data_IF_566691513690
#
_entry.id   IF_566691513690
#
_cell.length_a   1.000
_cell.length_b   1.000
_cell.length_c   1.000
_cell.angle_alpha   90.00
_cell.angle_beta   90.00
_cell.angle_gamma   90.00
#
_symmetry.space_group_name_H-M   'P 1'
#
loop_
_entity.id
_entity.type
_entity.pdbx_description
1 polymer ?
#
# COMPACT_ATOMS: atom_id res chain seq x y z
N UNK A 1 35.69 47.51 -19.65
CA UNK A 1 34.64 46.73 -19.86
C UNK A 1 35.13 45.69 -18.91
N UNK A 2 34.14 45.45 -17.75
CA UNK A 2 34.19 44.69 -16.80
C UNK A 2 33.02 43.38 -17.23
N UNK A 3 33.87 42.79 -17.45
CA UNK A 3 33.11 41.21 -17.88
C UNK A 3 32.27 40.51 -16.33
N UNK A 4 31.03 40.53 -16.15
CA UNK A 4 30.13 39.83 -15.05
C UNK A 4 30.30 38.69 -15.46
N UNK A 5 31.11 37.34 -14.52
CA UNK A 5 31.34 36.72 -15.03
C UNK A 5 29.91 35.99 -13.88
N UNK A 6 29.13 35.29 -14.88
CA UNK A 6 27.63 35.06 -14.26
C UNK A 6 28.08 33.54 -13.55
N UNK A 7 27.83 33.64 -11.76
CA UNK A 7 27.84 32.42 -11.26
C UNK A 7 27.51 31.10 -12.13
N UNK A 8 28.14 30.68 -11.95
CA UNK A 8 27.10 29.22 -11.96
C UNK A 8 26.55 28.62 -11.01
N UNK A 9 25.04 29.23 -10.77
CA UNK A 9 24.45 28.18 -10.06
C UNK A 9 24.35 27.11 -10.15
N UNK A 10 25.12 26.11 -8.95
CA UNK A 10 25.62 24.66 -8.89
C UNK A 10 23.96 23.98 -8.55
N UNK A 11 23.74 23.69 -9.60
CA UNK A 11 22.02 22.83 -9.81
C UNK A 11 22.73 21.86 -9.12
N UNK A 12 22.71 21.19 -8.46
CA UNK A 12 23.09 19.75 -7.42
C UNK A 12 22.21 19.58 -7.17
N UNK A 13 20.65 18.60 -7.76
CA UNK A 13 19.63 18.55 -7.58
C UNK A 13 19.50 17.83 -5.92
N UNK A 14 18.47 18.55 -5.34
CA UNK A 14 18.31 18.44 -3.91
C UNK A 14 17.51 17.27 -3.53
N UNK A 15 18.39 16.80 -2.59
CA UNK A 15 17.89 15.27 -1.94
C UNK A 15 16.96 14.95 -1.43
N UNK A 16 15.57 14.48 -1.58
CA UNK A 16 15.04 14.36 -0.54
C UNK A 16 14.92 12.76 -0.09
N UNK A 17 14.89 12.13 1.09
CA UNK A 17 14.44 10.88 1.61
C UNK A 17 13.62 10.86 1.91
N UNK A 18 12.61 9.48 1.06
CA UNK A 18 11.45 9.00 0.79
C UNK A 18 11.71 7.67 1.81
N UNK A 19 10.40 7.93 2.82
CA UNK A 19 10.73 6.99 3.96
C UNK A 19 9.45 6.03 3.79
N UNK A 20 9.19 4.95 3.35
CA UNK A 20 7.83 4.00 3.74
C UNK A 20 7.81 2.85 3.82
N UNK A 21 7.54 1.52 3.36
CA UNK A 21 7.27 0.66 3.08
C UNK A 21 7.90 -0.30 2.04
N UNK A 22 8.85 0.24 1.36
CA UNK A 22 8.94 0.38 -0.03
C UNK A 22 10.51 -0.76 0.19
N UNK A 23 10.24 -1.81 -1.15
CA UNK A 23 10.94 -2.62 -1.50
C UNK A 23 10.64 -4.18 -0.47
N UNK A 24 9.60 -4.38 -0.31
CA UNK A 24 8.87 -5.29 0.46
C UNK A 24 7.99 -6.32 -0.30
N UNK A 25 8.57 -6.40 -1.66
CA UNK A 25 7.27 -6.86 -2.60
C UNK A 25 6.11 -6.83 -2.22
N UNK A 26 5.81 -5.51 -2.58
CA UNK A 26 4.15 -5.24 -1.99
C UNK A 26 4.34 -4.33 -3.15
N UNK A 27 3.03 -4.80 -3.86
CA UNK A 27 2.58 -3.70 -5.22
C UNK A 27 2.08 -2.53 -4.39
N UNK A 28 0.87 -2.66 -3.50
CA UNK A 28 0.51 -1.74 -3.32
C UNK A 28 1.59 -0.68 -2.92
N UNK A 29 2.53 -0.88 -1.88
CA UNK A 29 3.48 -0.15 -1.33
C UNK A 29 4.47 0.86 -2.55
N UNK A 30 4.70 -0.20 -3.71
CA UNK A 30 5.23 -0.02 -4.99
C UNK A 30 4.64 1.37 -5.60
N UNK A 31 2.86 1.06 -5.79
CA UNK A 31 2.17 1.86 -6.63
C UNK A 31 2.48 3.40 -5.81
N UNK A 32 2.16 3.36 -4.10
CA UNK A 32 2.42 4.41 -3.57
C UNK A 32 4.01 5.00 -4.05
N UNK A 33 4.75 4.22 -3.95
CA UNK A 33 6.51 4.98 -4.37
C UNK A 33 6.53 5.36 -5.82
N UNK A 34 5.98 5.16 -6.63
CA UNK A 34 5.34 5.41 -7.94
C UNK A 34 4.75 6.41 -7.89
N UNK A 35 4.14 6.88 -7.28
CA UNK A 35 3.31 8.13 -7.14
C UNK A 35 3.57 9.23 -6.64
N UNK A 36 4.55 8.75 -5.85
CA UNK A 36 4.98 9.58 -4.80
C UNK A 36 6.24 10.35 -5.62
N UNK A 37 7.21 9.51 -6.52
CA UNK A 37 8.23 9.52 -7.45
C UNK A 37 7.53 10.75 -8.99
N UNK A 38 6.61 10.25 -9.13
CA UNK A 38 6.16 11.18 -10.65
C UNK A 38 5.55 12.41 -9.42
N UNK A 39 5.07 12.62 -8.27
CA UNK A 39 4.73 14.08 -8.03
C UNK A 39 5.95 14.81 -7.76
N UNK A 40 6.92 14.17 -7.51
CA UNK A 40 8.54 14.91 -6.96
C UNK A 40 8.31 16.25 -7.95
N UNK A 41 8.84 17.70 -7.23
CA UNK A 41 8.95 18.55 -7.87
C UNK A 41 10.20 18.87 -8.66
N UNK A 42 10.26 19.32 -9.75
CA UNK A 42 11.39 19.43 -10.61
C UNK A 42 12.85 20.13 -9.78
N UNK A 43 13.97 19.34 -9.91
CA UNK A 43 15.07 20.07 -9.46
C UNK A 43 15.27 18.75 -8.03
N UNK A 44 14.35 18.35 -7.66
CA UNK A 44 14.35 17.21 -6.62
C UNK A 44 14.62 15.86 -6.89
N UNK A 45 15.64 14.82 -6.59
CA UNK A 45 15.78 13.62 -6.21
C UNK A 45 16.12 12.97 -5.04
N UNK A 46 15.60 11.46 -5.33
CA UNK A 46 14.53 10.79 -4.06
C UNK A 46 16.13 9.42 -4.06
N UNK A 47 16.00 9.70 -2.42
CA UNK A 47 16.91 8.61 -2.03
C UNK A 47 16.07 8.06 -0.66
N UNK A 48 15.74 6.50 -1.50
CA UNK A 48 14.11 5.80 -0.92
C UNK A 48 14.99 4.55 0.05
N UNK A 49 14.20 5.13 1.20
CA UNK A 49 14.24 3.96 2.62
C UNK A 49 13.74 2.40 2.01
N UNK A 50 14.32 1.27 1.58
CA UNK A 50 14.37 -0.01 0.93
C UNK A 50 14.39 -1.04 2.05
N UNK A 51 13.82 -2.05 2.03
CA UNK A 51 13.86 -3.52 2.17
C UNK A 51 14.93 -3.79 0.89
N UNK A 52 14.42 -4.24 -0.21
CA UNK A 52 15.13 -4.42 -1.20
C UNK A 52 15.57 -3.58 -1.70
N UNK A 53 16.86 -2.69 -1.77
CA UNK A 53 17.55 -1.49 -2.63
C UNK A 53 17.74 -2.02 -3.66
N UNK A 54 18.20 -3.21 -4.24
CA UNK A 54 18.45 -3.63 -6.04
C UNK A 54 17.49 -3.44 -6.30
N UNK A 55 16.38 -3.76 -5.90
CA UNK A 55 15.01 -3.73 -6.69
C UNK A 55 14.30 -3.03 -6.54
N UNK A 56 14.35 -1.87 -5.68
CA UNK A 56 13.94 -0.42 -5.70
C UNK A 56 14.46 0.38 -7.33
N UNK A 57 15.92 0.14 -6.71
CA UNK A 57 17.03 1.32 -7.56
C UNK A 57 16.78 0.86 -9.34
N UNK A 58 16.67 -0.73 -9.37
CA UNK A 58 16.49 -1.32 -10.60
C UNK A 58 15.16 -0.87 -11.30
N UNK A 59 14.12 -0.83 -10.58
CA UNK A 59 12.48 -0.02 -11.04
C UNK A 59 12.14 0.84 -11.08
N UNK A 60 12.89 1.89 -10.12
CA UNK A 60 12.68 3.58 -10.22
C UNK A 60 13.57 4.16 -10.40
N UNK A 61 15.10 3.58 -10.93
CA UNK A 61 16.00 4.44 -11.14
C UNK A 61 16.78 5.53 -9.85
N UNK A 62 16.40 5.10 -8.54
CA UNK A 62 16.48 5.89 -7.70
C UNK A 62 17.47 5.21 -6.36
N UNK A 63 18.00 6.19 -5.66
CA UNK A 63 19.27 5.89 -5.05
C UNK A 63 18.43 5.61 -3.70
N UNK A 64 18.88 4.52 -2.97
CA UNK A 64 18.67 3.41 -2.11
C UNK A 64 19.51 3.56 -0.37
N UNK A 65 18.61 3.47 0.79
CA UNK A 65 19.35 2.67 2.13
C UNK A 65 18.42 2.01 2.98
N UNK A 66 19.18 1.25 3.07
CA UNK A 66 18.94 -0.08 3.80
C UNK A 66 18.12 0.52 4.84
N UNK A 67 16.33 0.30 4.94
CA UNK A 67 15.72 0.55 5.99
C UNK A 67 15.72 -0.15 7.45
N UNK A 68 15.92 -0.92 7.73
CA UNK A 68 16.46 -1.55 8.84
C UNK A 68 17.53 -1.21 9.25
N UNK A 69 18.41 -0.06 8.70
CA UNK A 69 19.45 0.38 9.59
C UNK A 69 19.34 1.46 9.94
N UNK A 70 18.93 1.82 11.12
CA UNK A 70 18.84 3.42 11.29
C UNK A 70 19.98 4.55 11.19
N UNK A 71 21.33 4.06 11.60
CA UNK A 71 22.30 4.64 11.19
C UNK A 71 22.81 5.25 9.85
N UNK A 72 22.22 4.59 9.07
CA UNK A 72 22.80 4.56 7.72
C UNK A 72 21.46 5.16 7.43
N UNK A 73 20.58 4.98 7.33
CA UNK A 73 19.30 6.01 7.65
C UNK A 73 19.39 7.35 7.84
N UNK A 74 19.98 6.96 9.29
CA UNK A 74 20.05 8.86 10.10
C UNK A 74 21.41 9.62 9.13
N UNK A 75 22.26 8.92 8.24
CA UNK A 75 23.52 9.23 7.49
C UNK A 75 23.02 9.64 6.49
N UNK A 76 22.01 9.04 5.65
CA UNK A 76 21.58 9.52 4.60
C UNK A 76 20.89 10.65 4.60
N UNK A 77 19.79 10.65 5.43
CA UNK A 77 19.31 11.93 6.16
C UNK A 77 19.68 13.37 6.41
N UNK A 78 21.58 13.15 6.57
CA UNK A 78 22.19 14.83 6.82
C UNK A 78 22.53 15.23 5.27
N UNK A 79 22.66 14.17 4.37
CA UNK A 79 22.47 14.83 3.03
C UNK A 79 21.34 15.63 2.55
N UNK A 80 20.19 15.10 3.07
CA UNK A 80 19.05 15.46 2.39
C UNK A 80 18.62 16.32 2.53
N UNK A 81 17.68 16.79 2.43
CA UNK A 81 16.87 18.75 2.28
C UNK A 81 15.91 18.64 3.51
N UNK A 82 15.10 17.48 3.39
CA UNK A 82 13.94 17.01 3.79
C UNK A 82 13.30 15.68 4.14
N UNK A 83 12.83 15.06 4.86
CA UNK A 83 12.18 13.59 5.15
C UNK A 83 10.83 13.87 4.46
N UNK A 84 10.27 12.45 3.83
CA UNK A 84 9.26 12.48 3.40
C UNK A 84 8.29 11.09 4.07
N UNK A 85 7.56 11.19 4.74
CA UNK A 85 6.45 9.87 5.01
C UNK A 85 5.37 9.36 3.97
N UNK A 86 6.05 8.87 2.97
CA UNK A 86 5.38 8.76 1.92
C UNK A 86 4.46 7.37 1.82
N UNK A 87 2.79 7.84 1.58
CA UNK A 87 1.52 7.04 1.99
C UNK A 87 1.78 6.17 2.92
N UNK A 88 0.78 5.01 2.91
CA UNK A 88 0.43 4.04 3.68
C UNK A 88 0.17 4.20 5.03
N UNK A 89 0.21 3.17 5.97
CA UNK A 89 -0.24 3.63 7.71
C UNK A 89 1.09 2.90 8.32
N UNK A 90 1.85 3.98 8.29
CA UNK A 90 3.42 4.52 8.93
C UNK A 90 3.34 4.13 10.75
N UNK A 91 2.45 5.37 10.76
CA UNK A 91 2.07 5.86 12.35
C UNK A 91 0.98 4.75 13.17
N UNK A 92 1.73 3.47 13.36
CA UNK A 92 0.11 2.68 13.83
C UNK A 92 0.72 1.57 14.40
N UNK A 93 0.27 0.91 15.89
CA UNK A 93 1.01 -0.22 16.58
C UNK A 93 0.33 -1.08 16.61
N UNK A 94 -0.27 -1.65 15.29
CA UNK A 94 -1.45 -2.78 15.20
C UNK A 94 -0.32 -3.94 15.21
N UNK A 95 0.91 -3.67 14.16
CA UNK A 95 2.19 -4.84 13.71
C UNK A 95 3.07 -4.90 14.65
N UNK A 96 3.82 -3.31 15.17
CA UNK A 96 4.88 -3.31 16.27
C UNK A 96 4.64 -2.04 16.49
N UNK A 97 4.95 -2.23 18.07
CA UNK A 97 5.46 -0.37 18.83
C UNK A 97 6.50 -0.54 18.15
N UNK A 98 7.90 -1.37 17.70
CA UNK A 98 9.04 -0.84 17.56
C UNK A 98 9.36 -0.45 16.04
N UNK A 99 8.41 -0.80 15.36
CA UNK A 99 8.28 0.20 14.07
C UNK A 99 7.78 2.19 14.39
N UNK A 100 6.69 2.07 15.41
CA UNK A 100 6.53 3.43 15.51
C UNK A 100 8.01 4.22 16.05
N UNK A 101 8.48 3.43 17.02
CA UNK A 101 9.76 4.45 17.40
C UNK A 101 10.69 4.68 16.61
N UNK A 102 10.65 3.75 15.22
CA UNK A 102 11.91 3.65 14.23
C UNK A 102 11.44 5.17 13.50
N UNK A 103 9.80 5.30 13.31
CA UNK A 103 9.18 6.29 12.75
C UNK A 103 10.25 7.67 13.31
N UNK A 104 9.17 7.68 14.50
CA UNK A 104 9.86 8.56 15.69
C UNK A 104 11.65 9.09 15.62
N UNK A 105 12.06 8.07 15.85
CA UNK A 105 13.35 8.41 15.17
C UNK A 105 14.05 9.30 14.43
N UNK A 106 13.24 9.31 13.05
CA UNK A 106 13.53 9.53 11.94
C UNK A 106 13.01 11.04 12.11
N UNK A 107 11.78 11.13 12.17
CA UNK A 107 11.33 12.39 12.46
C UNK A 107 11.96 13.10 13.65
N UNK A 108 11.90 12.58 15.08
CA UNK A 108 12.72 13.82 15.42
C UNK A 108 14.62 13.87 15.10
N UNK A 109 14.75 13.52 14.58
CA UNK A 109 16.33 13.35 13.77
C UNK A 109 15.98 14.53 12.89
N UNK A 110 14.95 14.43 12.06
CA UNK A 110 14.92 15.24 10.95
C UNK A 110 15.07 17.02 11.95
N UNK A 111 13.89 16.99 12.63
CA UNK A 111 13.68 18.22 13.17
C UNK A 111 15.12 18.58 14.38
N UNK A 112 15.67 17.77 14.74
CA UNK A 112 16.85 18.39 14.89
C UNK A 112 18.46 18.64 14.31
N UNK A 113 17.47 18.51 12.97
CA UNK A 113 18.79 19.06 11.95
C UNK A 113 17.93 20.19 10.79
N UNK A 114 16.85 20.47 11.35
CA UNK A 114 16.55 21.60 10.99
C UNK A 114 15.03 21.06 9.52
N UNK A 115 15.16 20.53 9.58
CA UNK A 115 15.07 19.80 8.28
C UNK A 115 13.09 19.60 8.36
N UNK A 116 12.11 19.97 7.09
CA UNK A 116 11.07 19.56 7.35
C UNK A 116 10.47 18.13 7.34
N UNK A 117 9.72 18.06 7.85
CA UNK A 117 8.69 16.91 7.87
C UNK A 117 7.86 16.98 7.33
N UNK A 118 7.56 15.41 5.99
CA UNK A 118 6.47 15.73 5.67
C UNK A 118 5.68 14.34 5.25
N UNK A 119 4.52 14.64 5.94
CA UNK A 119 3.57 13.10 6.02
C UNK A 119 2.31 13.35 4.76
N UNK A 120 2.94 12.48 3.89
CA UNK A 120 2.27 12.77 2.63
C UNK A 120 1.42 11.55 2.20
N UNK A 121 0.10 11.91 2.00
CA UNK A 121 -1.27 10.60 1.60
C UNK A 121 -1.07 9.89 2.82
N UNK A 122 -1.24 10.28 4.01
CA UNK A 122 -0.94 9.05 5.29
C UNK A 122 -2.18 8.51 5.64
N UNK A 123 -2.39 7.25 5.81
CA UNK A 123 -3.51 6.45 6.72
C UNK A 123 -2.59 6.68 8.30
N UNK A 124 -3.46 6.90 9.03
CA UNK A 124 -3.29 7.05 10.77
C UNK A 124 -3.92 6.07 11.33
N UNK A 125 -2.98 5.53 11.88
CA UNK A 125 -3.56 4.28 13.20
C UNK A 125 -3.70 3.01 12.08
N UNK A 126 -4.30 1.93 13.23
CA UNK A 126 -4.72 1.97 14.12
C UNK A 126 -3.57 2.67 15.41
N UNK A 127 -4.00 2.74 16.58
CA UNK A 127 -3.23 3.29 17.87
C UNK A 127 -4.13 2.73 18.89
N UNK A 128 -3.65 1.15 19.57
CA UNK A 128 -4.68 0.60 20.46
C UNK A 128 -4.09 1.50 21.89
N UNK A 129 -2.78 1.45 21.85
CA UNK A 129 -2.30 2.17 23.07
C UNK A 129 -2.26 2.94 23.17
N UNK A 130 -2.57 3.81 24.88
CA UNK A 130 -2.23 5.35 25.13
C UNK A 130 -1.04 5.78 24.52
N UNK A 131 0.39 4.96 25.11
CA UNK A 131 1.28 5.70 24.86
C UNK A 131 1.78 6.02 23.40
N UNK A 132 1.12 5.02 22.16
CA UNK A 132 0.80 5.19 20.92
C UNK A 132 0.89 6.37 20.48
N UNK A 133 -0.93 6.51 21.13
CA UNK A 133 -1.34 8.07 20.83
C UNK A 133 -0.89 9.32 21.28
N UNK A 134 -0.35 9.28 22.38
CA UNK A 134 0.56 10.27 23.25
C UNK A 134 1.75 10.51 22.13
N UNK A 135 2.74 9.44 22.02
CA UNK A 135 4.14 9.77 21.43
C UNK A 135 3.58 10.21 19.34
N UNK A 136 2.42 9.81 18.69
CA UNK A 136 2.18 9.87 18.07
C UNK A 136 1.57 11.46 17.53
N UNK A 137 1.04 11.75 18.62
CA UNK A 137 0.29 13.43 18.76
C UNK A 137 1.43 14.37 18.82
N UNK A 138 2.45 13.68 19.51
CA UNK A 138 4.22 14.46 19.31
C UNK A 138 4.79 14.72 18.36
N UNK A 139 4.68 13.42 17.32
CA UNK A 139 5.13 13.05 15.98
C UNK A 139 4.43 14.71 15.10
N UNK A 140 2.78 14.43 14.97
CA UNK A 140 2.26 15.11 14.08
C UNK A 140 2.69 16.48 14.48
N UNK A 141 2.78 17.11 15.65
CA UNK A 141 3.47 18.27 15.88
C UNK A 141 5.02 18.78 15.00
N UNK A 142 5.57 17.43 15.06
CA UNK A 142 7.21 18.07 14.62
C UNK A 142 6.69 17.80 12.86
N UNK A 143 5.93 17.48 12.54
CA UNK A 143 5.53 17.08 10.86
C UNK A 143 5.59 19.03 10.32
N UNK A 144 6.51 19.17 9.17
CA UNK A 144 6.25 20.49 8.85
C UNK A 144 4.82 20.53 8.36
N UNK A 145 4.54 19.52 7.49
CA UNK A 145 2.99 19.63 6.76
C UNK A 145 2.80 18.07 6.42
N UNK A 146 1.13 18.03 6.45
CA UNK A 146 0.39 16.85 6.37
C UNK A 146 -0.36 16.69 5.82
N UNK A 147 -0.93 15.25 4.64
CA UNK A 147 -1.92 15.23 4.20
C UNK A 147 -2.61 14.06 4.22
N UNK A 148 -3.62 13.50 4.81
CA UNK A 148 -4.54 12.31 5.39
C UNK A 148 -5.23 11.56 3.73
N UNK A 149 -4.89 10.25 3.64
CA UNK A 149 -5.52 9.30 2.84
C UNK A 149 -7.03 9.58 2.84
N UNK A 150 -7.47 9.56 3.74
CA UNK A 150 -9.03 9.02 4.50
C UNK A 150 -9.31 9.96 5.21
N UNK A 151 -10.66 9.90 5.61
CA UNK A 151 -11.61 10.96 6.82
C UNK A 151 -11.34 10.01 7.88
N UNK A 152 -11.11 9.47 8.71
CA UNK A 152 -11.20 8.50 9.33
C UNK A 152 -9.21 9.06 10.11
N UNK A 153 -8.43 8.73 9.21
CA UNK A 153 -6.86 9.37 9.30
C UNK A 153 -7.06 11.08 9.93
N UNK A 154 -7.76 11.52 9.01
CA UNK A 154 -7.95 12.73 9.36
C UNK A 154 -8.56 12.86 10.94
N UNK A 155 -9.50 12.34 11.40
CA UNK A 155 -10.08 12.19 12.26
C UNK A 155 -9.12 12.09 13.60
N UNK A 156 -8.72 11.04 13.59
CA UNK A 156 -7.74 10.29 14.38
C UNK A 156 -6.64 11.41 14.71
N UNK A 157 -6.29 11.83 13.56
CA UNK A 157 -5.21 13.08 14.09
C UNK A 157 -5.85 14.69 14.56
N UNK A 158 -6.63 14.78 13.77
CA UNK A 158 -7.58 15.95 14.91
C UNK A 158 -7.55 15.33 16.10
N UNK A 159 -8.02 14.49 16.97
CA UNK A 159 -7.85 14.22 18.01
C UNK A 159 -6.76 14.16 19.03
N UNK A 160 -5.68 13.92 17.68
CA UNK A 160 -4.52 13.66 18.30
C UNK A 160 -3.73 15.43 18.34
N UNK A 161 -4.71 16.65 18.08
CA UNK A 161 -4.53 17.51 18.13
C UNK A 161 -3.29 18.32 16.83
N UNK A 162 -3.70 17.70 15.13
CA UNK A 162 -3.25 18.07 14.07
C UNK A 162 -4.32 17.76 12.60
N UNK A 163 -4.61 19.15 12.59
CA UNK A 163 -5.32 19.20 11.20
C UNK A 163 -4.53 19.14 10.18
N UNK A 164 -5.18 19.21 8.88
CA UNK A 164 -4.68 18.63 7.56
C UNK A 164 -5.59 18.35 6.62
N UNK A 165 -5.41 18.83 5.20
CA UNK A 165 -5.80 18.52 4.33
C UNK A 165 -6.56 17.12 4.13
N UNK A 166 -7.86 16.19 3.77
CA UNK A 166 -7.65 14.95 3.25
C UNK A 166 -8.01 15.12 2.34
N UNK A 167 -7.43 13.85 1.20
CA UNK A 167 -7.28 13.37 -0.11
C UNK A 167 -8.07 12.42 -0.10
N UNK A 168 -7.54 11.35 -1.15
CA UNK A 168 -7.61 9.79 -1.44
C UNK A 168 -6.50 9.32 -1.13
N UNK A 169 -6.53 8.16 -1.03
CA UNK A 169 -5.40 7.27 -1.47
C UNK A 169 -4.68 7.61 -2.82
N UNK A 170 -3.41 7.96 -2.38
CA UNK A 170 -2.05 8.26 -3.72
C UNK A 170 -2.21 7.31 -4.91
N UNK A 171 -2.32 6.36 -4.41
CA UNK A 171 -2.56 5.21 -5.82
C UNK A 171 -3.67 5.76 -6.68
N UNK A 172 -4.18 5.98 -6.44
CA UNK A 172 -5.52 6.90 -7.37
C UNK A 172 -5.30 7.83 -8.19
N UNK A 173 -3.76 8.16 -8.16
CA UNK A 173 -3.38 9.03 -9.23
C UNK A 173 -2.59 8.34 -10.34
N UNK A 174 -2.53 7.14 -9.95
CA UNK A 174 -2.15 6.09 -11.60
C UNK A 174 -2.92 5.94 -12.57
N UNK A 175 -2.59 6.71 -13.88
CA UNK A 175 -3.25 6.20 -14.88
C UNK A 175 -3.78 4.88 -15.22
N UNK A 176 -5.57 5.57 -14.90
CA UNK A 176 -6.67 4.26 -15.45
C UNK A 176 -6.72 3.43 -16.67
N UNK A 177 -6.64 2.03 -16.49
CA UNK A 177 -6.98 1.55 -17.98
C UNK A 177 -8.14 1.14 -18.21
N UNK A 178 -8.34 0.40 -19.36
CA UNK A 178 -10.06 0.33 -20.06
C UNK A 178 -10.09 -0.82 -19.82
N UNK A 179 -11.38 -1.35 -19.19
CA UNK A 179 -11.84 -2.90 -18.51
C UNK A 179 -12.27 -3.34 -20.03
N UNK A 180 -11.24 -4.91 -20.03
CA UNK A 180 -11.89 -5.57 -21.68
C UNK A 180 -12.37 -7.07 -21.12
N UNK A 181 -12.77 -7.21 -19.78
CA UNK A 181 -12.64 -8.25 -18.96
C UNK A 181 -14.30 -8.91 -19.12
N UNK A 182 -14.85 -8.70 -20.23
CA UNK A 182 -16.90 -9.40 -20.55
C UNK A 182 -15.87 -11.01 -20.52
N UNK A 183 -16.87 -11.73 -19.73
CA UNK A 183 -16.52 -13.07 -20.11
C UNK A 183 -14.97 -13.69 -19.32
N UNK A 184 -14.43 -12.54 -18.83
CA UNK A 184 -12.81 -12.64 -18.04
C UNK A 184 -13.11 -13.71 -16.86
N UNK A 185 -11.91 -14.07 -16.36
CA UNK A 185 -11.63 -14.98 -15.20
C UNK A 185 -12.03 -14.14 -14.43
N UNK A 186 -12.31 -14.65 -12.76
CA UNK A 186 -12.49 -14.08 -11.64
C UNK A 186 -11.12 -14.03 -11.40
N UNK A 187 -10.49 -12.82 -10.62
CA UNK A 187 -9.37 -12.53 -9.81
C UNK A 187 -9.56 -12.50 -8.31
N UNK A 188 -8.53 -13.13 -7.90
CA UNK A 188 -8.53 -13.17 -6.43
C UNK A 188 -7.35 -12.86 -5.89
N UNK A 189 -7.24 -11.20 -4.97
CA UNK A 189 -6.41 -10.96 -4.59
C UNK A 189 -6.25 -10.96 -3.00
N UNK A 190 -6.48 -12.84 -2.75
CA UNK A 190 -6.81 -12.87 -1.24
C UNK A 190 -5.36 -13.38 -0.72
N UNK A 191 -5.33 -13.48 1.09
CA UNK A 191 -4.64 -12.78 2.19
C UNK A 191 -4.49 -14.03 3.04
N UNK A 192 -4.01 -14.87 3.49
CA UNK A 192 -3.51 -15.26 4.94
C UNK A 192 -4.28 -14.51 5.93
N UNK A 193 -5.44 -14.23 7.09
CA UNK A 193 -5.39 -13.61 8.19
C UNK A 193 -5.74 -14.48 9.19
N UNK A 194 -6.04 -14.11 10.59
CA UNK A 194 -6.31 -14.94 11.93
C UNK A 194 -7.79 -15.47 11.75
N UNK A 195 -8.99 -14.47 10.88
CA UNK A 195 -9.82 -14.96 10.57
C UNK A 195 -10.19 -16.39 9.67
N UNK A 196 -9.34 -16.03 8.79
CA UNK A 196 -9.13 -17.36 7.87
C UNK A 196 -8.19 -18.41 8.02
N UNK A 197 -8.64 -19.42 9.07
CA UNK A 197 -7.26 -20.60 9.62
C UNK A 197 -8.20 -21.40 8.98
N UNK A 198 -7.62 -22.91 8.41
CA UNK A 198 -7.77 -24.04 8.15
C UNK A 198 -9.22 -24.21 7.82
N UNK A 199 -10.32 -24.77 8.12
CA UNK A 199 -11.75 -24.93 7.83
C UNK A 199 -12.56 -23.42 7.59
N UNK A 200 -12.07 -22.21 8.11
CA UNK A 200 -12.89 -21.14 7.97
C UNK A 200 -12.42 -20.24 6.63
N UNK A 201 -11.25 -21.13 5.72
CA UNK A 201 -11.93 -20.86 4.48
C UNK A 201 -13.45 -21.59 4.09
N UNK A 202 -13.74 -22.75 4.22
CA UNK A 202 -14.27 -23.51 3.35
C UNK A 202 -15.69 -22.72 2.82
N UNK A 203 -16.47 -22.12 4.08
CA UNK A 203 -17.32 -21.35 3.08
C UNK A 203 -17.41 -20.62 2.34
N UNK A 204 -16.23 -19.61 2.16
CA UNK A 204 -15.68 -18.54 1.13
C UNK A 204 -15.42 -19.44 -0.14
N UNK A 205 -14.59 -20.27 -0.12
CA UNK A 205 -13.85 -21.23 -1.31
C UNK A 205 -14.88 -21.83 -1.73
N UNK A 206 -15.97 -22.25 -0.98
CA UNK A 206 -17.46 -22.79 -1.89
C UNK A 206 -18.07 -22.02 -2.27
N UNK A 207 -18.05 -20.94 -1.98
CA UNK A 207 -19.24 -19.53 -2.78
C UNK A 207 -18.25 -19.44 -3.89
N UNK A 208 -17.04 -19.25 -4.26
CA UNK A 208 -16.12 -18.46 -5.23
C UNK A 208 -15.88 -20.01 -5.99
N UNK A 209 -16.20 -21.17 -5.63
CA UNK A 209 -16.33 -22.32 -6.51
C UNK A 209 -17.52 -21.80 -7.31
N UNK A 210 -19.12 -21.84 -6.89
CA UNK A 210 -19.88 -21.76 -6.98
C UNK A 210 -20.10 -20.69 -8.39
N UNK A 211 -19.88 -19.60 -7.84
CA UNK A 211 -19.55 -18.37 -8.85
C UNK A 211 -18.36 -18.88 -9.74
N UNK A 212 -17.66 -18.96 -9.67
CA UNK A 212 -17.01 -19.73 -10.88
C UNK A 212 -17.75 -20.78 -12.12
N UNK A 213 -18.00 -21.71 -10.98
CA UNK A 213 -18.60 -22.90 -12.44
C UNK A 213 -19.70 -22.12 -12.51
N UNK A 214 -21.30 -21.52 -12.10
CA UNK A 214 -22.05 -20.22 -12.61
C UNK A 214 -22.03 -20.00 -13.98
N UNK A 215 -20.72 -19.42 -14.05
CA UNK A 215 -20.38 -18.24 -15.09
C UNK A 215 -19.38 -19.21 -15.68
N UNK A 216 -18.43 -20.27 -16.14
CA UNK A 216 -17.95 -20.85 -16.60
C UNK A 216 -16.58 -20.50 -16.51
N UNK A 217 -16.07 -19.81 -15.27
CA UNK A 217 -14.40 -18.62 -15.33
C UNK A 217 -13.20 -19.49 -15.14
N UNK A 218 -12.36 -19.33 -15.75
CA UNK A 218 -11.33 -19.54 -14.76
C UNK A 218 -11.32 -18.51 -13.74
N UNK A 219 -10.00 -19.23 -12.95
CA UNK A 219 -9.45 -18.32 -11.31
C UNK A 219 -8.36 -18.09 -11.45
N UNK A 220 -8.03 -16.56 -11.42
CA UNK A 220 -6.32 -16.54 -11.17
C UNK A 220 -6.11 -15.78 -9.86
N UNK A 221 -5.27 -16.66 -8.86
CA UNK A 221 -4.98 -15.91 -7.70
C UNK A 221 -3.66 -14.99 -8.31
N UNK A 222 -4.39 -14.15 -8.10
CA UNK A 222 -3.20 -12.68 -7.98
C UNK A 222 -2.42 -12.27 -6.38
N UNK A 223 -1.13 -12.80 -5.75
CA UNK A 223 -0.86 -12.02 -4.45
C UNK A 223 -0.25 -10.81 -4.48
N UNK A 224 -0.70 -9.89 -3.90
CA UNK A 224 0.11 -8.45 -3.81
C UNK A 224 0.94 -8.63 -2.77
N UNK A 225 1.22 -8.99 -1.92
CA UNK A 225 2.22 -9.34 -0.96
C UNK A 225 2.72 -10.50 -1.49
N UNK A 226 4.29 -10.81 -2.13
CA UNK A 226 5.13 -11.74 -2.60
C UNK A 226 5.36 -12.68 -1.34
N UNK A 227 5.51 -11.94 -0.02
CA UNK A 227 6.17 -12.86 1.40
C UNK A 227 5.16 -13.24 1.95
N UNK A 228 3.71 -12.95 1.71
CA UNK A 228 2.58 -13.05 2.37
C UNK A 228 1.79 -13.83 1.51
N UNK A 229 1.21 -13.88 0.10
CA UNK A 229 0.18 -14.49 -0.46
C UNK A 229 0.53 -15.22 -1.41
N UNK A 230 1.76 -15.07 -1.61
CA UNK A 230 2.17 -16.26 -2.73
C UNK A 230 2.02 -17.58 -2.02
N UNK A 231 1.68 -18.36 -2.92
CA UNK A 231 1.60 -19.85 -2.51
C UNK A 231 0.50 -20.54 -2.00
N UNK A 232 -0.73 -19.32 -1.78
CA UNK A 232 -1.75 -19.53 -0.69
C UNK A 232 -2.68 -20.53 -1.53
N UNK A 233 -2.86 -20.44 -2.62
CA UNK A 233 -3.47 -21.44 -3.67
C UNK A 233 -3.07 -22.94 -3.19
N UNK A 234 -1.27 -23.20 -3.33
CA UNK A 234 -1.03 -24.32 -2.76
C UNK A 234 -1.18 -25.07 -1.53
N UNK A 235 -1.14 -23.97 -0.20
CA UNK A 235 -1.34 -24.25 0.36
C UNK A 235 -2.60 -24.77 0.64
N UNK A 236 -3.75 -24.01 0.07
CA UNK A 236 -5.07 -24.43 0.54
C UNK A 236 -5.31 -25.96 -0.28
N UNK A 237 -4.15 -26.23 -1.28
CA UNK A 237 -4.79 -27.27 -1.77
C UNK A 237 -4.14 -28.50 -1.02
N UNK A 238 -3.06 -27.98 -0.37
CA UNK A 238 -2.26 -29.21 0.47
C UNK A 238 -3.57 -29.10 1.63
N UNK A 239 -4.08 -28.88 2.29
CA UNK A 239 -4.98 -28.40 3.57
C UNK A 239 -6.44 -29.23 3.04
N UNK A 240 -6.17 -29.60 1.96
CA UNK A 240 -7.60 -30.07 1.23
C UNK A 240 -9.13 -29.04 1.51
N UNK A 241 -8.60 -27.97 1.30
CA UNK A 241 -10.00 -27.21 1.47
C UNK A 241 -10.45 -26.49 0.15
N UNK A 242 -9.85 -26.50 -0.83
CA UNK A 242 -10.13 -26.59 -1.89
C UNK A 242 -11.10 -27.03 -2.39
N UNK A 243 -12.63 -26.65 -2.52
CA UNK A 243 -13.19 -27.38 -4.11
C UNK A 243 -13.24 -28.07 -5.14
N UNK A 244 -12.93 -29.19 -5.76
CA UNK A 244 -12.37 -29.86 -6.41
C UNK A 244 -12.93 -28.82 -8.16
N UNK A 245 -13.52 -28.58 -8.11
CA UNK A 245 -13.92 -27.69 -9.06
C UNK A 245 -13.04 -26.24 -9.44
N UNK A 246 -13.13 -25.40 -8.29
CA UNK A 246 -12.13 -24.16 -7.93
C UNK A 246 -10.91 -24.66 -8.22
N UNK A 247 -10.54 -25.94 -7.35
CA UNK A 247 -9.09 -26.43 -8.05
C UNK A 247 -8.56 -26.53 -9.30
N UNK A 248 -9.55 -26.91 -9.77
CA UNK A 248 -9.26 -27.32 -11.55
C UNK A 248 -9.06 -25.99 -12.13
N UNK A 249 -10.03 -25.25 -11.97
CA UNK A 249 -9.95 -24.04 -12.93
C UNK A 249 -8.91 -22.71 -12.24
N UNK A 250 -8.65 -23.14 -11.19
CA UNK A 250 -7.38 -22.06 -10.48
C UNK A 250 -6.46 -22.38 -11.27
N UNK A 251 -5.16 -21.06 -11.15
CA UNK A 251 -4.16 -21.07 -11.24
C UNK A 251 -3.18 -19.62 -10.15
N UNK A 252 -1.87 -19.65 -9.63
CA UNK A 252 -1.62 -18.21 -9.24
C UNK A 252 -1.00 -17.84 -10.58
N UNK A 253 -0.85 -16.12 -10.79
CA UNK A 253 -0.71 -15.08 -11.44
C UNK A 253 0.26 -14.06 -10.61
N UNK A 254 1.55 -14.49 -11.02
CA UNK A 254 2.89 -12.81 -10.49
C UNK A 254 2.27 -11.64 -11.06
N UNK A 255 2.13 -10.83 -10.52
CA UNK A 255 2.74 -9.31 -11.35
C UNK A 255 3.97 -8.94 -10.64
N UNK A 256 5.08 -8.51 -11.08
CA UNK A 256 6.00 -7.72 -10.41
C UNK A 256 5.88 -5.84 -10.74
N UNK A 257 4.94 -5.47 -11.16
CA UNK A 257 4.30 -4.15 -11.08
C UNK A 257 2.97 -3.94 -10.54
N UNK A 258 2.65 -2.65 -10.31
CA UNK A 258 1.29 -2.18 -10.69
C UNK A 258 0.90 -2.64 -11.71
N UNK A 259 1.27 -2.46 -12.68
CA UNK A 259 1.10 -1.69 -14.30
C UNK A 259 0.33 -3.42 -14.79
N UNK A 260 1.45 -4.37 -14.25
CA UNK A 260 0.79 -5.63 -14.31
C UNK A 260 -0.11 -6.42 -13.79
N UNK A 261 -0.90 -6.01 -12.28
CA UNK A 261 -1.61 -6.51 -11.66
C UNK A 261 -2.89 -5.43 -13.02
N UNK A 262 -2.73 -4.20 -12.29
CA UNK A 262 -3.71 -3.62 -13.40
C UNK A 262 -4.47 -3.83 -14.74
N UNK A 263 -2.86 -4.63 -15.39
CA UNK A 263 -3.54 -5.71 -16.81
C UNK A 263 -4.14 -6.61 -16.96
N UNK A 264 -3.94 -8.19 -15.57
CA UNK A 264 -4.36 -8.58 -15.13
C UNK A 264 -6.27 -8.26 -14.70
N UNK A 265 -6.43 -7.21 -13.95
CA UNK A 265 -7.48 -6.80 -13.56
C UNK A 265 -8.63 -6.28 -15.01
N UNK A 266 -7.40 -5.81 -15.84
CA UNK A 266 -8.55 -5.27 -16.70
C UNK A 266 -9.13 -6.25 -17.67
N UNK A 267 -8.61 -7.15 -17.85
CA UNK A 267 -9.27 -8.43 -18.33
C UNK A 267 -10.29 -9.41 -17.13
N UNK A 268 -10.12 -8.83 -16.39
CA UNK A 268 -11.02 -9.77 -15.18
C UNK A 268 -12.86 -9.41 -15.33
N UNK A 269 -13.65 -10.51 -15.28
CA UNK A 269 -14.66 -10.52 -14.97
C UNK A 269 -15.19 -9.77 -13.56
N UNK A 270 -14.18 -10.23 -12.87
CA UNK A 270 -15.00 -9.94 -11.79
C UNK A 270 -13.42 -9.88 -10.71
N UNK A 271 -12.75 -8.60 -9.65
CA UNK A 271 -12.03 -8.79 -9.04
C UNK A 271 -12.42 -9.19 -7.20
N UNK A 272 -12.29 -10.26 -6.98
CA UNK A 272 -12.11 -10.15 -5.26
C UNK A 272 -11.30 -9.92 -4.60
N UNK A 273 -11.12 -8.89 -4.07
CA UNK A 273 -10.14 -9.02 -2.47
C UNK A 273 -10.12 -8.30 -1.40
N UNK A 274 -8.95 -8.91 -1.04
CA UNK A 274 -8.92 -8.52 0.39
C UNK A 274 -7.89 -7.66 1.11
N UNK A 275 -7.31 -7.25 -0.12
CA UNK A 275 -6.13 -6.31 -0.08
C UNK A 275 -6.62 -4.53 -0.43
N UNK A 276 -6.20 -3.40 0.08
CA UNK A 276 -6.97 -2.14 -0.15
C UNK A 276 -6.24 -1.68 -1.41
N UNK A 277 -5.26 -2.08 -1.69
CA UNK A 277 -4.78 -1.63 -3.17
C UNK A 277 -5.19 -2.26 -4.03
N UNK A 278 -5.28 -3.99 -4.23
CA UNK A 278 -6.07 -4.77 -4.81
C UNK A 278 -7.63 -3.97 -5.47
N UNK A 279 -8.09 -3.84 -4.57
CA UNK A 279 -9.74 -2.78 -5.12
C UNK A 279 -9.37 -1.19 -5.62
N UNK A 280 -8.31 -1.07 -5.08
CA UNK A 280 -7.80 0.37 -5.71
C UNK A 280 -7.73 -0.16 -7.22
N UNK A 281 -6.32 -0.72 -7.20
CA UNK A 281 -5.86 -0.74 -9.23
C UNK A 281 -7.01 -1.74 -9.77
N UNK A 282 -8.03 -2.76 -8.87
CA UNK A 282 -9.29 -3.22 -9.80
C UNK A 282 -10.29 -2.21 -10.34
N UNK A 283 -10.55 -1.23 -9.35
CA UNK A 283 -11.28 0.10 -9.71
C UNK A 283 -10.37 0.98 -10.53
N UNK A 284 -9.25 1.37 -10.87
CA UNK A 284 -8.41 2.13 -11.67
C UNK A 284 -8.17 1.18 -13.41
N UNK A 285 -8.66 -0.15 -13.12
CA UNK A 285 -8.75 -0.61 -14.34
C UNK A 285 -9.94 -1.12 -14.73
N UNK A 286 -11.10 -0.33 -14.33
CA UNK A 286 -12.57 -0.23 -14.74
C UNK A 286 -12.37 -1.51 -14.40
N UNK A 287 -12.65 -2.79 -14.16
CA UNK A 287 -12.94 -3.64 -13.55
C UNK A 287 -13.62 -4.17 -12.26
N UNK A 288 -15.31 -4.46 -12.64
CA UNK A 288 -16.19 -4.96 -11.48
C UNK A 288 -15.19 -6.01 -10.05
N UNK A 289 -15.34 -5.21 -9.13
CA UNK A 289 -15.20 -5.76 -7.94
C UNK A 289 -16.03 -5.92 -6.76
N UNK A 290 -15.12 -6.66 -5.58
CA UNK A 290 -15.98 -7.09 -4.59
C UNK A 290 -14.99 -7.58 -3.20
N UNK A 291 -15.44 -6.44 -2.30
CA UNK A 291 -14.45 -7.07 -0.96
C UNK A 291 -14.59 -8.09 -0.18
N UNK A 292 -13.85 -8.57 0.56
CA UNK A 292 -13.69 -9.53 1.69
C UNK A 292 -12.93 -8.58 2.82
N UNK A 293 -13.50 -8.15 3.43
CA UNK A 293 -13.26 -6.95 4.65
C UNK A 293 -12.23 -7.96 5.89
N UNK A 294 -11.48 -7.83 6.08
CA UNK A 294 -10.77 -8.21 6.86
C UNK A 294 -10.24 -6.75 8.32
N UNK A 295 -9.89 -6.06 7.45
CA UNK A 295 -9.55 -4.43 7.99
C UNK A 295 -10.66 -3.81 7.74
N UNK A 296 -11.13 -2.22 8.83
CA UNK A 296 -11.77 -1.09 8.64
C UNK A 296 -11.72 -0.55 7.66
N UNK A 297 -10.49 -0.43 6.93
CA UNK A 297 -9.72 0.68 5.77
C UNK A 297 -10.20 -0.21 4.31
N UNK A 298 -10.62 -1.56 4.20
CA UNK A 298 -10.95 -2.75 2.92
C UNK A 298 -12.36 -2.15 3.04
N UNK A 299 -13.39 -2.44 4.06
CA UNK A 299 -14.43 -2.05 4.11
C UNK A 299 -14.92 -0.32 4.09
N UNK A 300 -14.26 0.47 4.08
CA UNK A 300 -13.99 1.97 3.31
C UNK A 300 -13.88 2.07 2.47
N UNK A 301 -12.98 1.13 1.92
CA UNK A 301 -12.55 1.69 0.62
C UNK A 301 -13.83 0.91 -0.32
N UNK A 302 -14.26 -0.32 -0.14
CA UNK A 302 -15.42 -0.93 -0.80
C UNK A 302 -16.13 0.41 -0.98
N UNK A 303 -17.43 1.11 0.75
CA UNK A 303 -18.18 1.78 0.60
C UNK A 303 -17.73 3.13 -0.50
N UNK A 304 -16.96 3.54 -0.07
CA UNK A 304 -16.43 4.36 -1.16
C UNK A 304 -16.52 3.88 -2.98
N UNK A 305 -16.28 2.85 -3.12
CA UNK A 305 -16.27 2.63 -4.72
C UNK A 305 -17.59 1.95 -4.80
N UNK A 306 -19.00 1.63 -3.87
CA UNK A 306 -20.09 1.15 -4.07
C UNK A 306 -19.93 -0.16 -4.45
N UNK A 307 -18.76 -0.70 -4.39
CA UNK A 307 -18.87 -2.18 -4.50
C UNK A 307 -19.58 -3.17 -3.35
N UNK A 308 -19.99 -4.46 -3.55
CA UNK A 308 -20.34 -5.51 -2.45
C UNK A 308 -19.03 -5.52 -1.20
N UNK A 309 -19.24 -5.62 -0.39
CA UNK A 309 -18.37 -6.11 0.51
C UNK A 309 -18.60 -7.02 1.39
N UNK A 310 -18.27 -8.07 2.08
CA UNK A 310 -18.28 -9.08 3.01
C UNK A 310 -17.17 -9.20 3.77
N UNK A 311 -17.98 -8.80 5.09
CA UNK A 311 -16.44 -8.79 6.29
C UNK A 311 -16.89 -10.22 6.67
N UNK A 312 -15.42 -10.28 7.30
CA UNK A 312 -14.70 -11.85 8.07
C UNK A 312 -15.18 -11.95 9.46
N UNK A 313 -15.53 -11.08 10.25
CA UNK A 313 -16.06 -10.53 11.34
C UNK A 313 -17.77 -11.57 11.22
N UNK A 314 -18.41 -11.27 10.15
CA UNK A 314 -19.96 -11.89 10.07
C UNK A 314 -19.71 -13.42 9.10
N UNK A 315 -20.73 -14.43 9.29
CA UNK A 315 -20.69 -15.29 8.58
C UNK A 315 -20.90 -14.87 7.17
N UNK A 316 -20.55 -15.41 6.25
CA UNK A 316 -20.56 -15.57 4.83
C UNK A 316 -22.50 -14.94 4.54
N UNK A 317 -22.75 -14.07 3.58
CA UNK A 317 -24.24 -14.45 3.46
C UNK A 317 -24.49 -14.71 2.03
N UNK A 318 -25.43 -16.00 2.12
CA UNK A 318 -26.07 -16.78 0.80
C UNK A 318 -26.41 -16.13 -0.47
N UNK A 319 -26.60 -14.71 -0.23
CA UNK A 319 -26.79 -13.75 -1.41
C UNK A 319 -25.85 -13.25 -2.08
#
# INVERSE_FOLDING_TARGET
MRVIRAAKTDQSAQQLLLCGYYGEHNLGDDALLEVLLAQMPAGYQATVTAHDGALVRQRFGVDTVPRRSLPLVLKALRRCRALVLGGGSLLQDSTSFKSLLYYAALIGAARLQGKPVLLWGQGLGPLQRRRSQWLVGRLLRLATAVSWRDPESAALARSLGREGPVGSDPVWALAPQQWRGTGGPLVLCLRPTRQLQGAAWRPYLAALDQLAASHDREVIWLPFHTNQDRGLLEQLRREQLLPPGLAARSREVLAERPQEAMAICSGAGLVVAMRLHGLILAALSGAPCAALSYDPKVAAAAANLGCPCQSLDAPPSPA
#
